data_IF_595019215964
#
_entry.id   IF_595019215964
#
_cell.length_a   1.000
_cell.length_b   1.000
_cell.length_c   1.000
_cell.angle_alpha   90.00
_cell.angle_beta   90.00
_cell.angle_gamma   90.00
#
_symmetry.space_group_name_H-M   'P 1'
#
loop_
_entity.id
_entity.type
_entity.pdbx_description
1 polymer ?
#
# COMPACT_ATOMS: atom_id res chain seq x y z
N UNK A 1 72.53 -26.29 54.12
CA UNK A 1 71.49 -26.71 55.13
C UNK A 1 70.29 -25.94 54.97
N UNK A 2 69.81 -25.23 54.19
CA UNK A 2 68.21 -24.81 54.46
C UNK A 2 67.21 -25.14 53.09
N UNK A 3 66.67 -25.84 53.51
CA UNK A 3 65.29 -26.42 52.88
C UNK A 3 64.34 -25.26 51.95
N UNK A 4 63.83 -25.16 50.91
CA UNK A 4 63.20 -24.97 50.14
C UNK A 4 62.49 -25.13 49.34
N UNK A 5 61.07 -26.27 49.67
CA UNK A 5 60.37 -26.73 48.89
C UNK A 5 59.23 -26.17 49.21
N UNK A 6 58.56 -25.32 48.64
CA UNK A 6 56.73 -25.00 48.59
C UNK A 6 56.78 -24.65 46.82
N UNK A 7 56.90 -24.65 46.52
CA UNK A 7 55.67 -24.64 44.82
C UNK A 7 54.35 -23.94 46.04
N UNK A 8 53.15 -22.58 45.24
CA UNK A 8 52.30 -22.43 45.57
C UNK A 8 50.85 -23.20 44.76
N UNK A 9 50.17 -23.44 45.08
CA UNK A 9 49.14 -24.36 44.76
C UNK A 9 48.75 -23.32 43.65
N UNK A 10 48.67 -24.63 42.58
CA UNK A 10 47.80 -23.99 41.31
C UNK A 10 46.32 -23.45 41.69
N UNK A 11 45.95 -22.30 41.43
CA UNK A 11 44.60 -22.14 42.01
C UNK A 11 44.23 -22.63 40.20
N UNK A 12 42.83 -23.98 40.15
CA UNK A 12 42.48 -24.39 39.31
C UNK A 12 41.10 -23.54 38.84
N UNK A 13 41.81 -22.82 37.70
CA UNK A 13 40.59 -21.52 36.74
C UNK A 13 39.80 -22.53 36.73
N UNK A 14 38.53 -23.27 37.27
CA UNK A 14 37.44 -23.65 36.90
C UNK A 14 36.28 -23.12 36.42
N UNK A 15 36.25 -21.76 36.85
CA UNK A 15 35.03 -21.37 36.51
C UNK A 15 34.79 -20.87 34.78
N UNK A 16 34.09 -21.96 34.54
CA UNK A 16 33.35 -22.34 33.45
C UNK A 16 32.41 -21.34 33.24
N UNK A 17 32.73 -20.10 32.64
CA UNK A 17 31.23 -19.21 32.55
C UNK A 17 29.89 -19.94 31.68
N UNK A 18 29.27 -20.18 32.02
CA UNK A 18 28.51 -20.99 31.56
C UNK A 18 28.42 -20.71 29.98
N UNK A 19 28.44 -21.69 28.82
CA UNK A 19 28.42 -20.99 27.27
C UNK A 19 27.37 -20.41 27.23
N UNK A 20 26.96 -19.12 26.72
CA UNK A 20 26.41 -18.36 26.72
C UNK A 20 24.95 -19.06 25.51
N UNK A 21 24.01 -19.14 25.95
CA UNK A 21 22.93 -20.25 25.39
C UNK A 21 22.62 -19.56 24.21
N UNK A 22 22.89 -19.53 22.63
CA UNK A 22 22.63 -18.82 21.24
C UNK A 22 21.32 -18.77 21.66
N UNK A 23 20.76 -17.11 21.34
CA UNK A 23 19.73 -16.43 21.35
C UNK A 23 18.70 -16.89 20.09
N UNK A 24 17.85 -17.51 20.78
CA UNK A 24 16.53 -17.85 19.77
C UNK A 24 15.89 -16.30 19.00
N UNK A 25 16.45 -16.48 17.67
CA UNK A 25 16.20 -15.32 16.67
C UNK A 25 15.03 -14.81 17.12
N UNK A 26 13.47 -15.84 17.03
CA UNK A 26 12.43 -15.36 17.22
C UNK A 26 11.87 -14.82 18.64
N UNK A 27 12.68 -14.73 19.60
CA UNK A 27 12.50 -14.26 21.35
C UNK A 27 12.16 -12.90 20.90
N UNK A 28 12.31 -12.33 19.69
CA UNK A 28 12.32 -10.83 19.95
C UNK A 28 10.67 -10.38 19.63
N UNK A 29 9.88 -11.56 19.52
CA UNK A 29 8.88 -11.34 18.99
C UNK A 29 7.71 -11.41 20.15
N UNK A 30 8.36 -12.55 21.67
CA UNK A 30 7.44 -12.40 22.32
C UNK A 30 6.69 -11.78 23.34
N UNK A 31 7.19 -10.21 22.91
CA UNK A 31 6.02 -9.03 22.96
C UNK A 31 4.60 -9.23 22.19
N UNK A 32 4.76 -8.83 20.95
CA UNK A 32 4.24 -9.11 20.28
C UNK A 32 3.17 -10.64 19.98
N UNK A 33 3.72 -11.88 20.16
CA UNK A 33 2.66 -13.03 20.51
C UNK A 33 2.22 -13.11 21.76
N UNK A 34 2.31 -12.34 23.04
CA UNK A 34 1.27 -12.13 24.22
C UNK A 34 0.40 -11.37 24.10
N UNK A 35 0.45 -10.06 23.42
CA UNK A 35 -0.35 -8.99 22.56
C UNK A 35 -1.01 -9.81 22.57
N UNK A 36 -1.18 -10.54 21.31
CA UNK A 36 -2.17 -11.10 20.53
C UNK A 36 -3.23 -12.14 21.21
N UNK A 37 -2.26 -13.37 22.22
CA UNK A 37 -2.50 -13.68 23.00
C UNK A 37 -3.80 -13.29 23.51
N UNK A 38 -3.54 -12.28 24.52
CA UNK A 38 -4.19 -11.68 26.10
C UNK A 38 -5.48 -11.21 24.96
N UNK A 39 -5.32 -10.61 23.62
CA UNK A 39 -6.69 -9.90 22.91
C UNK A 39 -7.56 -11.06 22.73
N UNK A 40 -7.06 -12.48 22.09
CA UNK A 40 -8.03 -13.48 22.36
C UNK A 40 -8.57 -13.91 23.40
N UNK A 41 -7.49 -14.18 24.26
CA UNK A 41 -8.39 -14.41 25.61
C UNK A 41 -9.31 -13.67 26.33
N UNK A 42 -10.15 -12.31 25.52
CA UNK A 42 -11.24 -11.66 26.00
C UNK A 42 -12.35 -12.41 25.14
N UNK A 43 -11.68 -13.29 24.28
CA UNK A 43 -13.13 -14.00 23.45
C UNK A 43 -13.41 -13.03 22.50
N UNK A 44 -12.49 -11.67 21.73
CA UNK A 44 -12.51 -11.16 20.52
C UNK A 44 -12.44 -12.09 19.74
N UNK A 45 -12.59 -12.13 18.10
CA UNK A 45 -12.46 -12.93 17.21
C UNK A 45 -10.69 -12.59 16.66
N UNK A 46 -9.97 -13.02 16.04
CA UNK A 46 -8.50 -12.72 15.48
C UNK A 46 -8.54 -12.09 14.31
N UNK A 47 -8.24 -11.03 14.55
CA UNK A 47 -9.01 -9.99 12.86
C UNK A 47 -7.80 -10.25 11.40
N UNK A 48 -6.70 -11.21 12.32
CA UNK A 48 -6.31 -11.94 11.22
C UNK A 48 -6.21 -13.37 10.64
N UNK A 49 -7.74 -13.48 11.46
CA UNK A 49 -8.07 -14.88 10.69
C UNK A 49 -9.71 -14.62 10.10
N UNK A 50 -9.84 -13.81 9.63
CA UNK A 50 -11.08 -13.23 9.02
C UNK A 50 -10.51 -14.20 7.77
N UNK A 51 -11.61 -15.07 6.87
CA UNK A 51 -11.71 -15.48 5.79
C UNK A 51 -13.22 -15.19 4.77
N UNK A 52 -12.71 -15.01 3.54
CA UNK A 52 -13.83 -14.60 2.94
C UNK A 52 -14.54 -16.13 2.15
N UNK A 53 -15.21 -16.76 3.15
CA UNK A 53 -15.66 -18.06 2.29
C UNK A 53 -16.08 -18.02 0.69
N UNK A 54 -17.14 -17.19 0.53
CA UNK A 54 -17.25 -16.54 -0.66
C UNK A 54 -17.10 -15.46 -1.10
N UNK A 55 -16.81 -14.75 -2.41
CA UNK A 55 -16.91 -13.88 -2.82
C UNK A 55 -17.98 -13.81 -3.86
N UNK A 56 -19.02 -12.53 -3.57
CA UNK A 56 -20.35 -12.86 -4.30
C UNK A 56 -20.16 -11.57 -5.37
N UNK A 57 -20.08 -10.43 -5.12
CA UNK A 57 -19.47 -9.07 -5.96
C UNK A 57 -18.54 -8.73 -5.69
N UNK A 58 -18.40 -7.64 -6.24
CA UNK A 58 -16.99 -6.79 -5.80
C UNK A 58 -17.09 -6.11 -4.47
N UNK A 59 -18.69 -5.89 -4.05
CA UNK A 59 -19.09 -5.14 -2.60
C UNK A 59 -19.44 -6.21 -1.62
N UNK A 60 -19.73 -7.77 -1.86
CA UNK A 60 -20.52 -8.83 -0.50
C UNK A 60 -19.54 -9.87 -0.63
N UNK A 61 -19.53 -10.23 0.12
CA UNK A 61 -18.70 -11.98 0.54
C UNK A 61 -19.38 -12.70 1.67
N UNK A 62 -19.50 -13.72 1.96
CA UNK A 62 -19.85 -14.62 2.41
C UNK A 62 -18.84 -14.53 3.68
N UNK A 63 -18.85 -13.95 5.09
CA UNK A 63 -17.65 -14.25 6.18
C UNK A 63 -18.55 -14.97 7.32
N UNK A 64 -17.92 -15.95 7.91
CA UNK A 64 -18.81 -16.71 9.09
C UNK A 64 -20.28 -17.21 8.95
N UNK A 65 -20.21 -17.45 7.63
CA UNK A 65 -21.78 -17.82 6.77
C UNK A 65 -22.64 -16.66 6.98
N UNK A 66 -21.92 -15.62 6.76
CA UNK A 66 -22.96 -14.62 6.99
C UNK A 66 -22.70 -13.50 5.48
N UNK A 67 -23.74 -12.80 4.69
CA UNK A 67 -23.74 -11.85 3.51
C UNK A 67 -23.07 -10.90 4.42
N UNK A 68 -21.73 -10.03 4.16
CA UNK A 68 -21.09 -9.14 4.80
C UNK A 68 -20.80 -8.24 3.60
N UNK A 69 -21.03 -6.94 3.95
CA UNK A 69 -20.70 -5.64 2.52
C UNK A 69 -18.87 -5.26 3.46
N UNK A 70 -18.22 -5.58 1.97
CA UNK A 70 -16.84 -5.68 2.00
C UNK A 70 -16.31 -3.91 1.59
N UNK A 71 -16.06 -3.35 3.15
CA UNK A 71 -15.48 -1.67 3.32
C UNK A 71 -14.13 -1.65 3.31
N UNK A 72 -13.70 -2.86 3.39
CA UNK A 72 -12.09 -2.96 3.68
C UNK A 72 -11.37 -3.70 2.72
N UNK A 73 -12.11 -3.79 1.70
CA UNK A 73 -11.42 -3.76 0.68
C UNK A 73 -10.74 -3.03 0.11
N UNK A 74 -9.43 -3.63 -1.37
CA UNK A 74 -9.13 -1.83 -1.75
C UNK A 74 -9.72 -1.87 -3.57
N UNK A 75 -10.54 -2.67 -3.84
CA UNK A 75 -11.01 -2.60 -5.14
C UNK A 75 -11.85 -1.64 -5.39
N UNK A 76 -10.90 -0.12 -5.27
CA UNK A 76 -11.80 0.84 -5.61
C UNK A 76 -12.61 0.79 -6.76
N UNK A 77 -12.59 0.17 -7.86
CA UNK A 77 -13.58 0.37 -9.09
C UNK A 77 -13.89 -0.61 -9.48
N UNK A 78 -14.05 -1.58 -8.76
CA UNK A 78 -14.80 -2.97 -9.07
C UNK A 78 -14.34 -4.16 -10.00
N UNK A 79 -13.59 -3.93 -10.47
CA UNK A 79 -12.69 -4.70 -11.53
C UNK A 79 -12.71 -6.38 -11.39
N UNK A 80 -12.20 -6.74 -9.98
CA UNK A 80 -12.61 -7.76 -9.80
C UNK A 80 -13.54 -8.95 -10.41
N UNK A 81 -15.08 -8.21 -10.89
CA UNK A 81 -15.64 -8.98 -11.13
C UNK A 81 -16.44 -8.56 -12.52
N UNK A 82 -15.54 -7.77 -12.95
CA UNK A 82 -15.79 -7.31 -14.32
C UNK A 82 -16.39 -8.32 -15.50
N UNK A 83 -16.83 -9.22 -15.80
CA UNK A 83 -16.99 -10.40 -17.28
C UNK A 83 -15.84 -10.08 -17.89
N UNK A 84 -16.05 -8.93 -18.87
CA UNK A 84 -14.79 -9.21 -20.09
C UNK A 84 -13.13 -9.07 -19.25
N UNK A 85 -12.98 -8.60 -18.10
CA UNK A 85 -11.87 -8.73 -16.85
C UNK A 85 -11.75 -10.30 -16.81
N UNK A 86 -12.52 -10.80 -16.17
CA UNK A 86 -12.77 -12.43 -15.70
C UNK A 86 -12.45 -13.13 -17.17
N UNK A 87 -13.35 -12.92 -18.57
CA UNK A 87 -13.04 -13.78 -19.27
C UNK A 87 -11.36 -13.37 -20.51
N UNK A 88 -10.74 -12.26 -19.82
CA UNK A 88 -9.63 -12.19 -20.84
C UNK A 88 -8.96 -12.99 -19.81
N UNK A 89 -8.52 -12.94 -18.68
CA UNK A 89 -8.20 -14.15 -17.69
C UNK A 89 -7.80 -15.71 -17.99
N UNK A 90 -9.56 -16.28 -18.02
CA UNK A 90 -9.60 -17.20 -18.42
C UNK A 90 -9.32 -17.78 -19.99
N UNK A 91 -9.58 -16.58 -21.01
CA UNK A 91 -9.00 -17.17 -22.29
C UNK A 91 -7.36 -17.46 -22.23
N UNK A 92 -6.94 -16.32 -21.49
CA UNK A 92 -5.33 -17.04 -21.13
C UNK A 92 -4.87 -17.52 -20.64
N UNK A 93 -5.54 -18.42 -19.43
CA UNK A 93 -5.08 -19.56 -18.79
C UNK A 93 -5.50 -21.18 -19.72
N UNK A 94 -6.48 -20.63 -20.69
CA UNK A 94 -6.57 -21.88 -21.84
C UNK A 94 -5.57 -21.63 -23.20
N UNK A 95 -4.97 -20.62 -23.08
CA UNK A 95 -3.99 -20.55 -24.11
C UNK A 95 -2.62 -20.73 -23.96
N UNK A 96 -2.17 -19.77 -22.84
CA UNK A 96 -0.79 -20.02 -22.21
C UNK A 96 -0.35 -21.23 -21.21
N UNK A 97 -1.54 -21.81 -19.98
CA UNK A 97 -1.25 -22.57 -19.05
C UNK A 97 -1.43 -21.44 -17.81
N UNK A 98 -1.19 -22.27 -16.87
CA UNK A 98 -0.85 -21.31 -15.68
C UNK A 98 0.00 -20.65 -14.93
N UNK A 99 1.15 -20.98 -15.42
CA UNK A 99 2.69 -20.27 -15.19
C UNK A 99 3.54 -20.11 -16.37
N UNK A 100 4.74 -18.72 -16.13
CA UNK A 100 5.59 -18.74 -17.10
C UNK A 100 6.61 -19.64 -17.09
N UNK A 101 6.99 -20.17 -15.72
CA UNK A 101 7.94 -20.96 -15.15
C UNK A 101 9.46 -20.30 -14.98
N UNK A 102 9.68 -19.11 -15.50
CA UNK A 102 10.86 -17.58 -15.42
C UNK A 102 10.59 -16.52 -15.30
N UNK A 103 11.74 -16.05 -14.94
CA UNK A 103 11.88 -14.94 -15.18
C UNK A 103 11.81 -13.70 -16.65
N UNK A 104 11.07 -12.54 -16.61
CA UNK A 104 10.94 -12.18 -17.63
C UNK A 104 12.16 -11.97 -18.53
N UNK A 105 13.57 -11.92 -18.05
CA UNK A 105 14.57 -11.77 -18.90
C UNK A 105 15.39 -12.93 -19.58
N UNK A 106 14.71 -13.89 -19.34
CA UNK A 106 14.93 -15.22 -19.82
C UNK A 106 13.28 -15.73 -20.63
N UNK A 107 13.20 -17.00 -20.13
CA UNK A 107 11.75 -17.43 -20.77
C UNK A 107 10.28 -17.23 -20.17
N UNK A 108 10.68 -16.03 -19.49
CA UNK A 108 8.81 -15.65 -18.58
C UNK A 108 8.52 -14.40 -19.20
N UNK A 109 8.65 -13.92 -20.74
CA UNK A 109 8.18 -12.87 -21.19
C UNK A 109 7.19 -13.36 -22.35
N UNK A 110 5.97 -13.77 -22.12
CA UNK A 110 4.54 -13.74 -22.97
C UNK A 110 3.88 -12.38 -23.39
N UNK A 111 3.41 -12.68 -24.48
CA UNK A 111 2.37 -12.12 -25.33
C UNK A 111 1.59 -11.13 -23.82
N UNK A 112 0.76 -11.74 -23.35
CA UNK A 112 0.23 -11.49 -22.95
C UNK A 112 1.31 -9.63 -21.34
N UNK A 113 2.54 -10.04 -21.33
CA UNK A 113 3.17 -9.03 -20.34
C UNK A 113 3.44 -8.02 -21.40
N UNK A 114 3.40 -7.92 -22.97
CA UNK A 114 3.86 -6.71 -23.75
C UNK A 114 2.51 -5.96 -24.18
N UNK A 115 1.41 -6.89 -23.95
CA UNK A 115 -0.25 -6.91 -24.08
C UNK A 115 -0.14 -5.20 -22.80
N UNK A 116 0.10 -6.18 -21.45
CA UNK A 116 -0.17 -4.73 -20.43
C UNK A 116 0.39 -3.95 -20.61
N UNK A 117 2.06 -4.30 -20.61
CA UNK A 117 2.63 -2.82 -20.77
C UNK A 117 2.35 -1.34 -21.85
N UNK A 118 2.00 -2.39 -22.98
CA UNK A 118 1.05 -1.41 -23.89
C UNK A 118 -0.11 -0.52 -23.57
N UNK A 119 -0.92 -1.35 -22.63
CA UNK A 119 -1.79 -1.03 -21.88
C UNK A 119 -1.68 0.01 -21.12
N UNK A 120 -0.53 0.19 -20.15
CA UNK A 120 0.20 0.41 -19.58
C UNK A 120 0.36 2.14 -20.06
N UNK A 121 1.48 1.62 -21.10
CA UNK A 121 1.76 3.44 -21.84
C UNK A 121 0.62 4.09 -22.85
N UNK A 122 -0.48 3.53 -23.13
CA UNK A 122 -1.14 4.10 -23.52
C UNK A 122 -2.11 4.76 -22.38
N UNK A 123 -2.44 3.75 -20.86
CA UNK A 123 -3.31 4.63 -20.08
C UNK A 123 -2.61 5.96 -19.46
N UNK A 124 -1.39 6.15 -19.17
CA UNK A 124 -0.53 7.09 -18.87
C UNK A 124 0.09 7.62 -19.52
N UNK A 125 -0.49 7.97 -21.15
CA UNK A 125 0.30 8.34 -22.12
C UNK A 125 1.75 8.67 -21.94
N UNK A 126 2.45 7.95 -22.01
CA UNK A 126 3.90 7.61 -21.14
C UNK A 126 4.65 6.42 -22.33
N UNK A 127 5.99 7.01 -22.65
CA UNK A 127 6.72 6.08 -23.74
C UNK A 127 7.12 4.84 -23.14
N UNK A 128 7.60 4.37 -21.89
CA UNK A 128 7.64 3.20 -21.66
C UNK A 128 6.79 2.59 -20.16
N UNK A 129 7.03 1.64 -19.69
CA UNK A 129 5.77 0.72 -18.95
C UNK A 129 7.07 -0.01 -18.59
N UNK A 130 7.32 -0.70 -17.34
CA UNK A 130 7.53 -2.20 -17.09
C UNK A 130 6.55 -2.74 -15.95
N UNK A 131 6.66 -4.37 -15.82
CA UNK A 131 5.33 -4.83 -14.96
C UNK A 131 6.65 -6.01 -14.00
N UNK A 132 6.06 -5.28 -12.82
CA UNK A 132 6.12 -6.39 -12.34
C UNK A 132 5.54 -7.26 -11.02
N UNK A 133 6.06 -7.95 -10.32
CA UNK A 133 5.21 -9.34 -10.04
C UNK A 133 4.46 -8.49 -8.80
N UNK A 134 4.60 -7.55 -8.19
CA UNK A 134 3.58 -6.71 -6.95
C UNK A 134 4.08 -5.47 -7.50
N UNK A 135 3.21 -4.34 -6.19
CA UNK A 135 3.34 -3.00 -6.37
C UNK A 135 4.76 -2.89 -5.31
N UNK A 136 4.85 -3.60 -4.20
CA UNK A 136 5.75 -3.83 -3.92
C UNK A 136 7.38 -3.67 -4.38
N UNK A 137 7.31 -4.60 -5.07
CA UNK A 137 8.61 -5.38 -6.20
C UNK A 137 9.05 -3.87 -6.99
N UNK A 138 8.06 -3.78 -7.69
CA UNK A 138 8.24 -2.46 -8.41
C UNK A 138 8.70 -1.07 -7.83
N UNK A 139 8.56 -0.66 -6.27
CA UNK A 139 8.69 0.40 -5.23
C UNK A 139 10.29 -0.22 -5.16
N UNK A 140 10.73 -1.14 -4.58
CA UNK A 140 11.80 -2.12 -4.08
C UNK A 140 12.78 -1.76 -5.47
N UNK A 141 12.03 -2.48 -6.79
CA UNK A 141 13.10 -2.59 -7.76
C UNK A 141 13.41 -1.28 -8.75
N UNK A 142 12.49 -0.05 -8.80
CA UNK A 142 12.74 0.98 -8.99
C UNK A 142 13.41 2.09 -8.43
N UNK A 143 13.07 2.35 -7.13
CA UNK A 143 14.50 3.20 -5.86
C UNK A 143 15.56 2.70 -6.02
N UNK A 144 15.85 1.38 -5.28
CA UNK A 144 17.03 1.13 -5.19
C UNK A 144 18.06 0.88 -6.85
N UNK A 145 17.15 1.09 -7.96
CA UNK A 145 18.40 0.95 -8.93
C UNK A 145 18.51 2.23 -9.68
N UNK A 146 17.84 3.58 -9.25
CA UNK A 146 17.87 4.96 -9.17
C UNK A 146 18.83 5.27 -8.93
N UNK A 147 19.17 5.35 -7.73
CA UNK A 147 19.99 5.87 -6.48
C UNK A 147 21.27 5.13 -6.11
N UNK A 148 22.24 5.85 -5.80
CA UNK A 148 23.48 4.96 -5.82
C UNK A 148 23.98 5.36 -4.25
N UNK A 149 25.42 5.25 -4.07
CA UNK A 149 26.26 5.77 -3.06
C UNK A 149 26.65 7.70 -3.70
N UNK A 150 26.21 8.14 -3.18
CA UNK A 150 26.27 10.10 -3.45
C UNK A 150 25.28 10.59 -4.10
N UNK A 151 24.30 9.93 -4.00
CA UNK A 151 23.12 9.97 -4.58
C UNK A 151 22.04 10.42 -3.35
N UNK A 152 20.91 11.17 -3.37
CA UNK A 152 19.75 11.21 -2.04
C UNK A 152 18.52 10.77 -2.14
N UNK A 153 17.61 10.28 -1.26
CA UNK A 153 16.68 10.10 -2.01
C UNK A 153 16.21 10.63 -0.62
N UNK A 154 14.69 11.54 -1.42
CA UNK A 154 14.00 12.51 -0.19
C UNK A 154 12.78 11.92 -0.42
N UNK A 155 12.21 11.30 0.94
CA UNK A 155 11.03 10.76 1.15
C UNK A 155 9.73 11.47 2.00
N UNK A 156 8.57 11.55 2.34
CA UNK A 156 7.48 11.52 3.20
C UNK A 156 7.82 10.70 4.31
N UNK A 157 8.09 11.28 5.57
CA UNK A 157 8.12 10.52 6.68
C UNK A 157 7.24 9.27 6.88
N UNK A 158 5.65 9.55 6.21
CA UNK A 158 4.80 8.38 6.37
C UNK A 158 4.28 7.52 4.67
N UNK A 159 5.66 7.24 4.01
CA UNK A 159 5.80 6.50 3.22
C UNK A 159 5.46 5.09 2.76
N UNK A 160 5.18 4.38 2.46
CA UNK A 160 3.90 3.19 2.67
C UNK A 160 5.73 2.30 2.77
N UNK A 161 5.68 1.00 3.03
CA UNK A 161 7.02 0.44 3.98
C UNK A 161 7.56 -0.13 2.35
N UNK A 162 7.03 -0.53 1.23
CA UNK A 162 8.12 -0.69 0.03
C UNK A 162 8.51 0.71 -0.17
N UNK A 163 8.90 1.77 -0.22
CA UNK A 163 9.12 2.67 -0.51
C UNK A 163 10.78 2.45 0.43
N UNK A 164 10.34 2.77 2.11
CA UNK A 164 11.23 2.74 2.81
C UNK A 164 11.99 1.49 2.51
N UNK A 165 11.66 0.22 1.74
CA UNK A 165 12.67 -0.79 1.58
C UNK A 165 13.59 -0.85 0.77
N UNK A 166 12.61 -0.25 -0.44
CA UNK A 166 13.40 0.09 -1.62
C UNK A 166 14.60 1.14 -1.31
N UNK A 167 14.51 1.93 -0.36
CA UNK A 167 15.56 2.95 -0.07
C UNK A 167 16.45 2.03 0.78
N UNK A 168 16.71 1.62 1.69
CA UNK A 168 17.45 0.32 2.35
C UNK A 168 18.44 -0.80 1.31
N UNK A 169 17.50 -0.91 0.67
CA UNK A 169 18.30 -1.90 -0.48
C UNK A 169 19.34 -0.96 -0.80
N UNK A 170 19.01 -0.18 -1.66
CA UNK A 170 20.13 0.90 -2.17
C UNK A 170 20.85 1.39 -1.58
N UNK A 171 21.90 2.45 -1.95
CA UNK A 171 23.20 2.93 -0.95
C UNK A 171 23.24 4.14 -1.03
N UNK A 172 22.05 5.03 -1.36
CA UNK A 172 21.46 5.89 -1.41
C UNK A 172 21.87 6.74 0.17
N UNK A 173 21.81 7.86 0.03
CA UNK A 173 21.44 9.01 1.80
C UNK A 173 20.03 8.94 1.94
N UNK A 174 19.23 9.01 2.95
CA UNK A 174 17.85 8.82 3.19
C UNK A 174 17.20 10.19 4.06
N UNK A 175 16.63 10.80 3.31
CA UNK A 175 16.03 12.26 4.20
C UNK A 175 14.82 12.05 3.66
N UNK A 176 14.24 11.86 5.28
CA UNK A 176 12.91 12.47 5.43
C UNK A 176 12.86 13.65 5.68
N UNK A 177 11.55 14.08 5.12
CA UNK A 177 10.55 15.21 5.12
C UNK A 177 9.48 15.07 6.00
N UNK A 178 8.74 15.68 6.67
CA UNK A 178 7.24 16.12 7.46
C UNK A 178 6.60 15.75 6.73
N UNK A 179 5.70 14.51 7.39
CA UNK A 179 4.28 14.57 6.39
C UNK A 179 3.61 15.61 6.07
N UNK A 180 3.10 15.77 4.21
CA UNK A 180 2.98 16.59 3.14
C UNK A 180 3.01 17.78 3.80
N UNK A 181 4.17 17.93 3.98
CA UNK A 181 5.26 19.68 4.30
C UNK A 181 5.59 20.01 3.87
N UNK A 182 5.43 20.89 2.28
CA UNK A 182 6.23 21.72 1.27
C UNK A 182 7.39 22.16 1.91
N UNK A 183 7.52 22.98 2.76
CA UNK A 183 8.25 23.69 3.76
C UNK A 183 9.58 22.78 4.23
N UNK A 184 8.93 21.79 4.87
CA UNK A 184 10.10 20.87 4.97
C UNK A 184 11.29 20.16 3.97
N UNK A 185 10.23 20.01 3.13
CA UNK A 185 10.58 19.53 1.62
C UNK A 185 12.07 20.84 1.40
N UNK A 186 11.53 21.39 0.90
CA UNK A 186 12.15 22.62 0.35
C UNK A 186 13.68 23.09 1.43
N UNK A 187 13.66 23.19 2.47
CA UNK A 187 14.47 22.74 3.47
C UNK A 187 15.36 21.71 3.31
N UNK A 188 14.82 20.19 3.05
CA UNK A 188 15.44 19.77 3.22
C UNK A 188 16.43 19.92 1.78
N UNK A 189 15.74 19.57 1.07
CA UNK A 189 16.33 19.89 -0.54
C UNK A 189 17.43 21.02 -0.62
N UNK A 190 16.98 22.09 -0.06
CA UNK A 190 18.27 23.11 -0.13
C UNK A 190 19.49 23.08 0.93
N UNK A 191 19.56 21.76 1.83
CA UNK A 191 20.72 21.57 2.62
C UNK A 191 21.86 20.55 1.89
N UNK A 192 20.92 20.38 0.28
CA UNK A 192 22.06 18.62 -0.31
C UNK A 192 22.80 19.70 -1.09
N UNK A 193 23.93 19.24 -1.53
CA UNK A 193 24.85 19.51 -2.58
C UNK A 193 24.25 19.61 -4.16
N UNK A 194 24.26 20.51 -4.64
CA UNK A 194 23.76 21.03 -5.63
C UNK A 194 24.13 19.77 -7.35
N UNK A 195 25.24 19.52 -7.35
CA UNK A 195 25.42 18.30 -8.12
C UNK A 195 24.86 16.91 -7.68
N UNK A 196 24.49 16.79 -6.66
CA UNK A 196 24.14 15.37 -6.32
C UNK A 196 22.69 14.61 -6.98
N UNK A 197 23.05 13.83 -7.13
CA UNK A 197 21.60 12.75 -8.16
C UNK A 197 20.58 13.11 -6.92
N UNK A 198 19.21 13.96 -6.90
CA UNK A 198 18.22 13.63 -6.14
C UNK A 198 17.28 13.11 -6.31
N UNK A 199 16.69 12.31 -6.04
CA UNK A 199 15.46 11.20 -6.04
C UNK A 199 13.95 12.13 -4.87
N UNK A 200 13.17 12.43 -5.34
CA UNK A 200 11.96 12.74 -4.50
C UNK A 200 11.10 11.94 -4.72
N UNK A 201 10.53 11.19 -3.31
CA UNK A 201 9.25 10.03 -3.87
C UNK A 201 8.14 10.62 -2.90
N UNK A 202 7.25 10.33 -3.63
CA UNK A 202 5.88 11.16 -2.81
C UNK A 202 4.40 9.69 -3.53
N UNK A 203 3.80 9.93 -2.62
CA UNK A 203 2.97 9.39 -2.70
C UNK A 203 1.60 10.10 -3.22
N UNK A 204 0.33 9.49 -4.17
CA UNK A 204 -0.14 10.62 -4.52
C UNK A 204 -1.69 10.89 -3.78
N UNK A 205 -2.04 8.98 -2.98
CA UNK A 205 -2.71 9.15 -1.95
C UNK A 205 -2.09 8.03 -0.75
N UNK A 206 -1.80 9.10 0.73
CA UNK A 206 -1.52 7.89 1.77
C UNK A 206 -2.25 7.40 2.34
N UNK A 207 -1.73 6.22 1.94
CA UNK A 207 -2.38 4.93 2.69
C UNK A 207 -3.58 4.41 3.96
N UNK A 208 -3.17 5.40 5.01
CA UNK A 208 -3.66 5.30 6.31
C UNK A 208 -4.90 6.25 6.61
N UNK A 209 -4.50 7.50 6.10
CA UNK A 209 -6.03 8.28 6.34
C UNK A 209 -6.61 8.57 5.48
N UNK A 210 -5.72 8.45 3.94
CA UNK A 210 -7.07 9.03 2.54
C UNK A 210 -6.08 10.28 2.14
N UNK A 211 -5.69 10.66 3.10
CA UNK A 211 -5.33 12.24 2.54
C UNK A 211 -4.53 12.13 1.26
N UNK A 212 -4.20 13.36 0.54
CA UNK A 212 -3.87 13.24 -0.50
C UNK A 212 -2.61 14.48 -0.39
N UNK A 213 -1.34 14.33 -1.18
CA UNK A 213 -0.11 14.99 -0.97
C UNK A 213 -0.65 16.37 -1.84
N UNK A 214 0.15 17.61 -1.73
CA UNK A 214 -0.10 18.60 -1.99
C UNK A 214 1.15 18.75 -3.20
N UNK A 215 0.55 17.87 -4.58
CA UNK A 215 1.90 17.07 -5.25
C UNK A 215 2.06 18.76 -5.97
N UNK A 216 1.56 19.64 -6.66
CA UNK A 216 1.56 21.38 -7.30
C UNK A 216 2.34 21.39 -6.51
N UNK A 217 2.57 22.02 -5.69
CA UNK A 217 3.59 22.66 -4.58
C UNK A 217 5.01 21.69 -4.40
N UNK A 218 4.95 20.65 -3.66
CA UNK A 218 5.76 19.60 -4.00
C UNK A 218 6.61 19.14 -5.10
N UNK A 219 5.94 19.17 -5.89
CA UNK A 219 6.54 19.26 -8.02
C UNK A 219 7.44 20.28 -8.12
N UNK A 220 6.95 21.59 -7.71
CA UNK A 220 7.55 22.81 -7.87
C UNK A 220 9.35 22.84 -7.58
N UNK A 221 8.47 22.47 -5.42
CA UNK A 221 9.79 22.90 -4.92
C UNK A 221 10.97 21.48 -5.42
N UNK A 222 10.53 19.93 -5.48
CA UNK A 222 11.81 19.67 -6.18
C UNK A 222 12.23 19.55 -7.47
N UNK A 223 11.91 20.54 -8.49
CA UNK A 223 11.90 20.68 -9.88
C UNK A 223 13.45 22.01 -9.33
N UNK A 224 12.86 23.04 -8.95
CA UNK A 224 13.79 23.88 -8.30
C UNK A 224 15.18 23.43 -7.57
N UNK A 225 14.98 22.41 -7.14
CA UNK A 225 16.20 22.09 -6.79
C UNK A 225 17.25 20.75 -7.63
N UNK A 226 16.35 20.55 -8.76
CA UNK A 226 16.87 19.90 -9.92
C UNK A 226 16.67 18.12 -9.45
N UNK A 227 15.64 17.99 -8.33
CA UNK A 227 15.63 16.48 -7.82
C UNK A 227 14.73 15.88 -9.08
N UNK A 228 14.60 14.98 -9.34
CA UNK A 228 13.93 13.41 -10.34
C UNK A 228 12.65 13.22 -9.43
N UNK A 229 11.68 12.91 -9.76
CA UNK A 229 10.46 13.11 -8.94
C UNK A 229 9.80 11.46 -9.44
N UNK A 230 9.50 10.48 -8.58
CA UNK A 230 8.91 9.26 -8.19
C UNK A 230 7.38 9.51 -7.46
N UNK A 231 6.30 9.09 -8.40
CA UNK A 231 4.87 9.28 -7.72
C UNK A 231 4.31 7.92 -7.42
N UNK A 232 3.90 7.66 -6.46
CA UNK A 232 3.68 6.50 -6.19
C UNK A 232 1.95 6.42 -6.34
N UNK A 233 1.47 5.67 -7.30
CA UNK A 233 -0.40 6.47 -7.19
C UNK A 233 -1.13 5.06 -6.87
N UNK A 234 -0.25 4.06 -6.11
CA UNK A 234 -1.02 2.60 -5.57
C UNK A 234 -2.75 3.10 -5.41
N UNK A 235 -2.60 4.53 -4.57
CA UNK A 235 -4.37 4.38 -4.07
C UNK A 235 -4.76 5.75 -5.01
N UNK A 236 -3.78 5.93 -5.92
CA UNK A 236 -4.63 7.39 -7.11
C UNK A 236 -5.06 6.56 -8.04
N UNK A 237 -4.63 5.79 -8.87
CA UNK A 237 -4.95 4.99 -10.06
C UNK A 237 -6.51 4.49 -10.23
N UNK A 238 -6.89 4.85 -11.20
CA UNK A 238 -8.39 4.30 -11.73
C UNK A 238 -9.43 5.50 -11.33
N UNK A 239 -9.16 6.48 -10.40
CA UNK A 239 -10.58 7.33 -10.32
C UNK A 239 -9.74 8.80 -9.85
N UNK A 240 -8.71 9.19 -9.08
CA UNK A 240 -8.09 10.99 -9.87
C UNK A 240 -7.86 10.87 -10.92
N UNK A 241 -8.01 12.27 -10.97
CA UNK A 241 -7.73 12.88 -12.43
C UNK A 241 -8.74 12.72 -13.60
N UNK A 242 -8.83 12.85 -14.35
CA UNK A 242 -9.85 13.20 -15.60
C UNK A 242 -10.09 11.54 -16.38
N UNK A 243 -8.74 10.97 -16.51
CA UNK A 243 -8.56 9.91 -17.38
C UNK A 243 -8.50 8.63 -16.30
N UNK A 244 -8.82 9.36 -15.16
CA UNK A 244 -7.48 7.98 -13.64
C UNK A 244 -6.53 7.61 -13.47
N UNK A 245 -5.79 8.53 -14.08
CA UNK A 245 -4.01 8.58 -13.68
C UNK A 245 -3.41 8.60 -12.61
N UNK A 246 -4.06 9.09 -11.63
CA UNK A 246 -3.74 9.54 -10.14
C UNK A 246 -3.77 11.10 -10.21
N UNK A 247 -3.53 11.29 -8.91
CA UNK A 247 -3.32 12.97 -8.03
C UNK A 247 -2.54 13.81 -8.73
N UNK A 248 -1.66 13.16 -9.80
CA UNK A 248 -0.53 14.22 -10.45
C UNK A 248 -1.30 14.61 -11.67
N UNK A 249 -2.25 13.69 -12.48
CA UNK A 249 -2.74 14.39 -13.77
C UNK A 249 -3.82 15.09 -12.98
N UNK A 250 -4.43 14.83 -12.23
CA UNK A 250 -5.53 16.23 -11.27
C UNK A 250 -4.70 17.55 -10.47
N UNK A 251 -3.45 17.48 -10.07
CA UNK A 251 -2.79 18.27 -10.11
C UNK A 251 -1.93 19.22 -11.18
N UNK A 252 -2.25 18.36 -12.35
CA UNK A 252 -1.83 18.88 -13.72
C UNK A 252 -0.31 19.02 -13.49
N UNK A 253 0.11 18.24 -13.02
CA UNK A 253 2.12 18.07 -13.35
C UNK A 253 2.67 16.90 -13.55
N UNK A 254 1.56 16.22 -14.67
CA UNK A 254 1.91 15.15 -15.52
C UNK A 254 3.44 15.28 -16.06
N UNK A 255 3.48 16.77 -16.26
CA UNK A 255 5.11 16.35 -17.52
C UNK A 255 6.16 16.98 -16.47
N UNK A 256 6.03 16.61 -15.27
CA UNK A 256 7.43 16.86 -14.32
C UNK A 256 7.38 15.86 -14.03
N UNK A 257 7.16 14.67 -13.64
CA UNK A 257 6.64 13.65 -12.86
C UNK A 257 7.34 12.40 -14.08
N UNK A 258 8.88 12.11 -13.27
CA UNK A 258 9.88 11.56 -13.94
C UNK A 258 9.30 9.83 -14.15
N UNK A 259 8.89 9.08 -13.02
CA UNK A 259 8.17 7.78 -12.69
C UNK A 259 7.36 7.52 -11.93
N UNK A 260 6.32 7.30 -12.63
CA UNK A 260 5.05 7.05 -12.03
C UNK A 260 4.93 5.09 -11.98
N UNK A 261 4.83 4.89 -9.96
CA UNK A 261 4.66 3.62 -10.09
C UNK A 261 4.02 3.40 -9.45
N UNK A 262 2.80 1.90 -9.49
CA UNK A 262 1.37 2.02 -8.86
C UNK A 262 1.46 0.04 -8.74
N UNK A 263 0.53 -0.44 -8.50
CA UNK A 263 -0.23 -1.40 -8.21
C UNK A 263 -1.70 -1.85 -8.91
N UNK A 264 -1.71 -3.64 -9.23
CA UNK A 264 -2.94 -3.89 -10.08
C UNK A 264 -3.46 -4.38 -9.17
N UNK A 265 -2.78 -4.90 -7.59
CA UNK A 265 -3.96 -5.34 -6.50
C UNK A 265 -5.26 -4.31 -5.92
N UNK A 266 -5.34 -3.02 -6.55
CA UNK A 266 -6.88 -2.68 -6.08
C UNK A 266 -7.62 -2.15 -7.07
N UNK A 267 -7.49 -0.97 -7.93
CA UNK A 267 -8.35 -0.34 -9.24
C UNK A 267 -8.24 -1.41 -9.95
N UNK A 268 -7.56 -1.93 -10.15
CA UNK A 268 -7.34 -2.69 -11.26
C UNK A 268 -7.76 -4.17 -10.93
N UNK A 269 -7.57 -4.15 -9.82
CA UNK A 269 -8.20 -5.81 -9.45
C UNK A 269 -7.91 -7.06 -9.63
N UNK A 270 -6.31 -7.50 -9.53
CA UNK A 270 -6.02 -8.50 -9.84
C UNK A 270 -4.28 -8.46 -8.99
N UNK A 271 -3.47 -8.90 -9.06
CA UNK A 271 -1.87 -8.64 -8.73
C UNK A 271 -1.11 -8.31 -9.74
N UNK A 272 0.09 -8.00 -9.28
CA UNK A 272 1.52 -6.91 -9.98
C UNK A 272 1.50 -5.89 -9.38
N UNK A 273 2.13 -5.18 -10.27
CA UNK A 273 2.58 -4.05 -10.20
C UNK A 273 3.37 -3.62 -11.13
N UNK A 274 4.01 -1.96 -11.40
CA UNK A 274 4.55 -1.28 -12.51
C UNK A 274 4.71 0.14 -12.81
N UNK A 275 5.82 0.41 -12.77
CA UNK A 275 6.84 1.58 -13.44
C UNK A 275 6.45 1.94 -14.88
N UNK A 276 6.06 3.43 -14.92
CA UNK A 276 5.74 3.97 -16.41
C UNK A 276 6.74 5.08 -16.52
N UNK A 277 7.56 5.81 -17.32
CA UNK A 277 7.88 6.59 -17.33
C UNK A 277 8.58 7.12 -18.95
N UNK A 278 8.16 8.48 -19.10
CA UNK A 278 9.33 9.33 -20.37
C UNK A 278 10.34 9.78 -20.30
N UNK A 279 11.31 9.04 -19.42
CA UNK A 279 12.75 9.02 -19.51
C UNK A 279 13.32 8.59 -20.35
N UNK A 280 14.70 8.77 -21.43
CA UNK A 280 14.58 8.20 -22.91
C UNK A 280 15.39 6.81 -22.14
N UNK A 281 16.36 6.64 -21.29
CA UNK A 281 16.95 5.99 -20.48
C UNK A 281 16.29 4.73 -19.66
N UNK A 282 14.80 5.10 -19.57
CA UNK A 282 13.88 3.89 -18.59
C UNK A 282 14.23 2.16 -19.18
N UNK A 283 14.63 2.45 -20.26
CA UNK A 283 14.59 0.82 -20.86
C UNK A 283 15.48 0.13 -20.47
N UNK A 284 16.77 0.75 -19.54
CA UNK A 284 17.81 -0.01 -19.35
C UNK A 284 17.18 -0.72 -17.68
N UNK A 285 16.33 -0.12 -16.93
CA UNK A 285 15.87 -0.91 -15.62
C UNK A 285 15.12 -2.09 -15.97
N UNK A 286 15.09 -2.25 -17.28
CA UNK A 286 14.74 -4.10 -17.34
C UNK A 286 16.18 -5.21 -17.48
N UNK A 287 17.21 -4.23 -17.48
CA UNK A 287 18.59 -4.94 -17.62
C UNK A 287 19.29 -5.00 -16.30
N UNK A 288 18.95 -4.26 -15.12
CA UNK A 288 19.55 -4.00 -14.01
C UNK A 288 19.06 -4.24 -12.27
N UNK A 289 17.47 -3.84 -13.18
CA UNK A 289 16.35 -3.77 -11.72
C UNK A 289 16.44 -5.32 -11.09
N UNK A 290 16.83 -5.34 -9.93
CA UNK A 290 16.86 -7.13 -9.44
C UNK A 290 15.77 -7.70 -9.33
N UNK A 291 14.87 -7.33 -8.43
CA UNK A 291 13.46 -7.51 -8.51
C UNK A 291 12.33 -8.19 -9.75
N UNK A 292 13.23 -7.60 -10.49
CA UNK A 292 12.41 -7.66 -12.35
C UNK A 292 13.43 -8.91 -12.84
N UNK A 293 15.02 -8.80 -12.58
CA UNK A 293 15.64 -10.37 -13.12
C UNK A 293 15.48 -11.11 -12.76
N UNK A 294 15.62 -11.23 -11.41
CA UNK A 294 15.63 -12.42 -10.40
C UNK A 294 14.37 -13.07 -9.86
N UNK A 295 13.26 -12.63 -10.35
CA UNK A 295 12.13 -13.17 -9.79
C UNK A 295 11.32 -13.82 -11.20
N UNK A 296 10.28 -14.66 -10.29
CA UNK A 296 8.96 -14.89 -11.72
C UNK A 296 8.43 -14.02 -11.74
N UNK A 297 8.17 -14.24 -13.43
CA UNK A 297 7.24 -13.26 -14.12
C UNK A 297 5.34 -13.73 -13.54
N UNK A 298 5.01 -12.96 -13.68
CA UNK A 298 3.37 -12.76 -13.60
C UNK A 298 3.09 -13.59 -14.82
N UNK A 299 1.55 -14.49 -13.90
CA UNK A 299 1.16 -15.63 -14.77
C UNK A 299 0.61 -15.33 -15.95
N UNK A 300 0.18 -15.62 -16.94
CA UNK A 300 -0.63 -15.27 -18.41
C UNK A 300 -1.99 -14.30 -18.07
N UNK A 301 -2.87 -15.28 -17.23
CA UNK A 301 -3.76 -14.65 -16.65
C UNK A 301 -4.28 -13.77 -15.56
N UNK A 302 -3.14 -13.21 -14.94
CA UNK A 302 -2.61 -12.32 -14.17
C UNK A 302 -2.41 -11.35 -15.56
N UNK A 303 -1.63 -11.02 -16.17
CA UNK A 303 -1.47 -10.02 -17.25
C UNK A 303 -2.52 -10.05 -18.18
N UNK A 304 -3.33 -11.29 -18.33
CA UNK A 304 -4.44 -10.53 -19.48
C UNK A 304 -5.12 -9.65 -18.80
N UNK A 305 -5.35 -10.36 -17.79
CA UNK A 305 -6.92 -9.96 -16.41
C UNK A 305 -6.17 -8.08 -16.45
N UNK A 306 -4.51 -7.95 -15.98
CA UNK A 306 -4.54 -6.71 -15.88
C UNK A 306 -4.87 -5.86 -17.07
N UNK A 307 -4.27 -6.04 -18.50
CA UNK A 307 -4.34 -5.17 -19.39
C UNK A 307 -5.91 -5.43 -20.00
N UNK A 308 -7.24 -5.85 -19.70
CA UNK A 308 -8.31 -6.12 -20.16
C UNK A 308 -8.86 -4.85 -19.08
N UNK A 309 -8.52 -5.09 -17.51
CA UNK A 309 -9.01 -3.87 -16.55
C UNK A 309 -8.50 -2.42 -16.79
N UNK A 310 -7.23 -2.13 -17.05
CA UNK A 310 -6.49 -0.99 -17.48
C UNK A 310 -6.89 -0.18 -18.90
N UNK A 311 -7.23 -0.76 -19.59
CA UNK A 311 -8.02 -0.36 -20.90
C UNK A 311 -9.36 -0.07 -20.28
N UNK A 312 -10.42 -0.73 -19.64
CA UNK A 312 -11.84 -0.58 -19.14
C UNK A 312 -11.57 1.01 -18.17
N UNK A 313 -10.16 0.86 -17.27
CA UNK A 313 -10.55 2.11 -16.73
C UNK A 313 -10.16 3.39 -17.20
N UNK A 314 -9.51 3.55 -18.79
CA UNK A 314 -9.59 4.52 -19.84
C UNK A 314 -10.94 5.35 -19.46
N UNK A 315 -12.23 4.81 -19.72
CA UNK A 315 -13.35 5.21 -20.05
C UNK A 315 -14.67 4.92 -18.74
N UNK A 316 -13.58 4.36 -17.56
CA UNK A 316 -14.43 4.77 -16.37
C UNK A 316 -15.14 5.75 -15.67
N UNK A 317 -15.40 6.82 -16.87
CA UNK A 317 -15.89 8.12 -15.66
C UNK A 317 -16.87 8.13 -15.13
N UNK A 318 -18.07 7.46 -15.50
CA UNK A 318 -19.16 6.96 -14.67
C UNK A 318 -18.95 6.70 -13.25
N UNK A 319 -18.10 5.07 -12.86
CA UNK A 319 -17.78 4.91 -11.86
C UNK A 319 -16.83 5.35 -11.51
N UNK A 320 -15.92 6.32 -11.46
CA UNK A 320 -15.52 7.69 -11.28
C UNK A 320 -16.36 8.36 -10.34
N UNK A 321 -17.23 9.06 -10.87
CA UNK A 321 -18.04 9.77 -10.49
C UNK A 321 -19.24 9.18 -9.27
N UNK A 322 -19.75 7.81 -9.47
CA UNK A 322 -20.39 7.04 -8.43
C UNK A 322 -19.15 6.85 -7.16
N UNK A 323 -18.52 6.27 -7.52
CA UNK A 323 -17.38 6.30 -6.25
C UNK A 323 -16.92 7.56 -5.84
N UNK A 324 -17.21 8.67 -5.68
CA UNK A 324 -16.78 10.36 -5.42
C UNK A 324 -17.87 10.70 -4.65
N UNK A 325 -19.34 10.21 -5.35
CA UNK A 325 -20.57 10.49 -4.83
C UNK A 325 -20.57 9.83 -3.69
N UNK A 326 -20.25 8.60 -3.73
CA UNK A 326 -20.14 7.53 -2.31
C UNK A 326 -18.83 7.90 -1.41
N UNK A 327 -18.05 8.32 -1.73
CA UNK A 327 -17.36 8.82 -0.83
C UNK A 327 -17.09 10.26 0.24
N UNK A 328 -17.97 10.96 -1.07
CA UNK A 328 -18.66 12.04 0.06
C UNK A 328 -19.10 11.94 0.80
N UNK A 329 -20.77 11.10 0.72
CA UNK A 329 -21.42 10.90 1.51
C UNK A 329 -21.36 9.81 2.44
N UNK A 330 -20.68 9.14 2.54
CA UNK A 330 -19.90 8.59 3.57
C UNK A 330 -19.04 9.14 4.89
N UNK A 331 -18.52 9.70 4.06
CA UNK A 331 -17.82 11.17 5.03
C UNK A 331 -18.24 11.70 5.50
N UNK A 332 -19.53 12.57 4.93
CA UNK A 332 -20.17 13.36 5.60
C UNK A 332 -21.26 12.99 6.78
N UNK A 333 -21.85 11.65 6.14
CA UNK A 333 -22.45 10.69 7.10
C UNK A 333 -21.77 10.61 8.39
N UNK A 334 -20.68 9.89 8.47
CA UNK A 334 -19.75 9.21 9.48
C UNK A 334 -19.44 10.65 10.12
N UNK A 335 -18.83 12.11 10.28
CA UNK A 335 -19.26 13.28 10.68
C UNK A 335 -20.14 13.41 11.61
N UNK A 336 -21.71 13.75 11.06
CA UNK A 336 -22.76 13.69 11.30
C UNK A 336 -23.32 13.03 12.15
N UNK A 337 -23.02 11.74 12.24
CA UNK A 337 -22.89 10.94 13.13
C UNK A 337 -22.16 10.97 14.73
N UNK A 338 -20.93 11.80 14.56
CA UNK A 338 -20.21 12.75 15.64
C UNK A 338 -18.59 11.65 15.50
N UNK A 339 -18.45 10.83 14.92
CA UNK A 339 -16.92 10.53 14.57
C UNK A 339 -16.09 11.24 13.96
N UNK A 340 -14.51 11.64 14.45
CA UNK A 340 -13.80 12.10 14.06
C UNK A 340 -12.98 11.34 12.99
N UNK A 341 -12.79 12.25 12.07
CA UNK A 341 -12.04 11.53 10.81
C UNK A 341 -10.86 11.77 10.29
N UNK A 342 -9.83 10.98 10.01
CA UNK A 342 -8.29 11.26 9.58
C UNK A 342 -8.27 12.53 8.28
N UNK A 343 -9.08 13.07 7.29
CA UNK A 343 -9.40 14.00 7.06
C UNK A 343 -10.60 14.80 7.13
N UNK A 344 -10.51 16.32 6.88
CA UNK A 344 -11.15 17.00 7.30
C UNK A 344 -12.65 17.10 6.22
N UNK A 345 -12.30 16.32 4.63
CA UNK A 345 -13.38 16.62 3.72
C UNK A 345 -13.16 14.86 3.35
N UNK A 346 -13.79 14.44 2.06
CA UNK A 346 -13.39 13.65 1.74
C UNK A 346 -12.51 13.46 0.84
N UNK A 347 -11.28 13.38 0.31
CA UNK A 347 -9.70 13.81 0.10
C UNK A 347 -9.56 12.60 -0.89
N UNK A 348 -10.45 11.13 -0.78
CA UNK A 348 -10.45 9.69 -1.25
C UNK A 348 -11.13 8.42 -1.03
N UNK A 349 -11.09 7.85 -1.73
CA UNK A 349 -12.14 6.49 -1.29
C UNK A 349 -11.55 5.76 -0.31
N UNK A 350 -11.16 6.41 0.90
CA UNK A 350 -10.19 5.86 1.61
C UNK A 350 -10.94 7.13 2.97
N UNK A 351 -11.66 6.64 4.22
CA UNK A 351 -12.26 7.20 5.30
C UNK A 351 -11.49 6.19 6.17
N UNK A 352 -10.46 6.93 7.05
CA UNK A 352 -10.01 6.88 8.47
C UNK A 352 -11.08 7.27 9.89
N UNK A 353 -11.94 6.36 10.20
CA UNK A 353 -12.41 6.56 11.30
C UNK A 353 -12.27 6.47 12.81
N UNK A 354 -10.94 7.69 13.25
CA UNK A 354 -10.25 7.73 14.55
C UNK A 354 -11.28 6.93 15.18
N UNK A 355 -10.25 6.28 16.12
CA UNK A 355 -11.09 6.05 17.12
C UNK A 355 -9.84 6.06 18.73
N UNK A 356 -10.20 6.49 20.39
CA UNK A 356 -9.53 6.81 21.07
C UNK A 356 -8.27 5.85 21.40
N UNK A 357 -8.36 4.80 21.64
CA UNK A 357 -8.29 3.53 22.04
C UNK A 357 -7.86 1.80 21.38
N UNK A 358 -7.11 1.01 21.80
CA UNK A 358 -6.66 0.15 21.10
C UNK A 358 -8.35 -1.14 21.51
N UNK A 359 -8.91 -1.09 22.71
CA UNK A 359 -10.01 -1.85 23.25
C UNK A 359 -11.73 -1.50 22.58
N UNK A 360 -11.52 0.40 22.45
CA UNK A 360 -12.70 0.66 21.53
C UNK A 360 -12.71 0.19 20.49
N UNK A 361 -11.51 0.10 19.26
CA UNK A 361 -10.86 -0.11 18.24
C UNK A 361 -11.51 -1.49 17.98
N UNK A 362 -11.12 -2.31 18.63
CA UNK A 362 -11.20 -3.54 18.83
C UNK A 362 -12.83 -4.24 18.63
N UNK A 363 -13.39 -4.06 19.96
CA UNK A 363 -15.17 -3.68 20.11
C UNK A 363 -15.90 -3.21 18.85
N UNK A 364 -15.76 -1.83 18.00
CA UNK A 364 -15.76 -1.75 16.92
C UNK A 364 -15.81 -1.81 15.84
N UNK A 365 -14.78 -2.84 15.65
CA UNK A 365 -14.39 -3.83 14.55
C UNK A 365 -15.29 -4.97 14.60
N UNK A 366 -15.33 -5.38 15.85
CA UNK A 366 -16.31 -6.62 16.21
C UNK A 366 -17.34 -6.66 15.97
N UNK A 367 -18.09 -5.18 16.38
CA UNK A 367 -19.78 -4.94 16.35
C UNK A 367 -19.81 -4.30 14.97
N UNK A 368 -18.93 -3.65 14.40
CA UNK A 368 -19.49 -4.18 13.12
C UNK A 368 -19.44 -5.37 11.88
N UNK A 369 -18.41 -6.11 12.05
CA UNK A 369 -18.36 -7.75 11.72
C UNK A 369 -19.81 -7.97 11.53
N UNK A 370 -20.05 -8.43 13.10
CA UNK A 370 -21.46 -8.76 13.78
C UNK A 370 -22.78 -8.13 13.32
N UNK A 371 -22.56 -7.27 12.47
CA UNK A 371 -23.78 -6.41 11.90
C UNK A 371 -23.57 -6.83 9.82
N UNK A 372 -22.98 -7.37 9.67
CA UNK A 372 -22.64 -7.80 7.90
C UNK A 372 -21.70 -6.60 7.39
N UNK A 373 -20.50 -5.86 8.38
CA UNK A 373 -20.08 -4.75 7.48
C UNK A 373 -18.66 -5.23 7.66
N UNK A 374 -17.45 -6.01 6.84
CA UNK A 374 -16.52 -5.46 7.51
C UNK A 374 -15.50 -4.48 7.04
N UNK A 375 -14.02 -3.84 7.79
CA UNK A 375 -13.70 -2.72 7.30
C UNK A 375 -12.26 -3.16 8.40
N UNK A 376 -11.37 -2.58 7.83
CA UNK A 376 -9.86 -2.66 8.44
C UNK A 376 -9.61 -2.36 9.84
N UNK A 377 -8.71 -2.97 10.53
CA UNK A 377 -8.86 -2.18 11.65
C UNK A 377 -7.16 -1.69 11.86
N UNK A 378 -6.98 -0.44 12.09
CA UNK A 378 -5.29 -0.31 12.07
C UNK A 378 -5.19 -0.21 13.27
N UNK A 379 -3.77 0.08 13.97
CA UNK A 379 -3.06 0.35 15.19
C UNK A 379 -1.59 0.18 14.99
N UNK A 380 -1.08 0.60 16.26
CA UNK A 380 0.74 0.22 16.44
C UNK A 380 1.03 -1.23 15.74
N UNK A 381 1.86 -1.42 15.58
CA UNK A 381 2.97 -0.79 15.32
C UNK A 381 2.62 -0.26 13.30
N UNK A 382 1.67 -0.71 12.73
CA UNK A 382 1.11 -0.43 11.52
C UNK A 382 0.84 1.14 11.50
N UNK A 383 0.26 2.02 12.55
CA UNK A 383 0.33 3.45 12.65
C UNK A 383 0.87 3.86 13.91
N UNK A 384 1.22 5.08 13.93
CA UNK A 384 2.48 5.54 14.59
C UNK A 384 1.54 5.16 16.27
N UNK A 385 2.34 5.90 17.66
CA UNK A 385 2.06 5.28 18.65
C UNK A 385 1.02 6.10 19.17
N UNK A 386 -0.32 5.61 19.68
CA UNK A 386 -1.23 6.44 20.14
C UNK A 386 -2.55 6.38 18.97
N UNK A 387 -2.17 6.25 17.81
CA UNK A 387 -3.20 6.14 16.28
C UNK A 387 -3.79 4.78 16.56
N UNK A 388 -5.59 4.57 16.69
CA UNK A 388 -6.14 3.79 16.71
C UNK A 388 -7.03 4.21 15.69
N UNK A 389 -7.97 3.12 14.48
CA UNK A 389 -8.64 3.73 13.14
C UNK A 389 -8.99 2.89 12.81
N UNK A 390 -10.57 2.56 12.46
CA UNK A 390 -11.33 1.81 11.36
C UNK A 390 -11.12 2.57 9.70
N UNK A 391 -10.11 1.56 8.98
CA UNK A 391 -9.88 2.00 7.52
C UNK A 391 -11.16 1.49 6.43
N UNK A 392 -12.23 2.56 6.27
CA UNK A 392 -12.74 1.95 5.02
C UNK A 392 -12.52 2.55 3.77
N UNK A 393 -12.85 1.53 3.07
CA UNK A 393 -12.62 2.02 1.65
C UNK A 393 -13.72 1.01 0.59
N UNK A 394 -13.70 2.64 -0.06
CA UNK A 394 -15.11 2.34 -0.94
C UNK A 394 -14.99 1.96 -2.12
N UNK A 395 -15.85 0.81 -2.99
CA UNK A 395 -15.64 0.76 -4.26
C UNK A 395 -16.76 1.31 -4.94
N UNK A 396 -16.45 1.49 -6.06
CA UNK A 396 -17.62 2.50 -7.55
C UNK A 396 -18.91 1.40 -7.69
N UNK A 397 -19.07 -0.20 -6.96
CA UNK A 397 -20.29 -0.80 -6.97
C UNK A 397 -20.57 -0.81 -5.74
N UNK A 398 -20.74 -0.12 -4.55
CA UNK A 398 -21.10 0.26 -3.32
C UNK A 398 -22.63 0.67 -4.06
N UNK A 399 -23.50 0.37 -3.85
CA UNK A 399 -25.13 0.92 -4.30
C UNK A 399 -25.38 1.71 -3.19
N UNK A 400 -26.49 2.92 -3.09
CA UNK A 400 -26.66 3.82 -2.00
C UNK A 400 -27.24 3.15 -1.41
N UNK A 401 -28.11 2.38 -1.06
CA UNK A 401 -28.57 1.38 0.10
C UNK A 401 -27.50 0.33 0.80
N UNK A 402 -26.05 0.00 0.09
CA UNK A 402 -24.88 -0.51 0.98
C UNK A 402 -24.51 0.68 2.06
N UNK A 403 -24.63 1.98 1.26
CA UNK A 403 -23.91 2.92 2.15
C UNK A 403 -24.72 3.24 2.81
N UNK A 404 -25.87 3.29 3.00
CA UNK A 404 -27.33 3.44 4.30
C UNK A 404 -26.82 2.42 5.35
N UNK A 405 -27.12 1.31 4.84
CA UNK A 405 -26.46 0.15 5.69
C UNK A 405 -25.42 0.63 6.44
N UNK A 406 -23.94 0.43 5.74
CA UNK A 406 -23.16 1.32 6.67
C UNK A 406 -23.04 2.05 7.57
N UNK A 407 -23.84 3.27 7.63
CA UNK A 407 -24.38 4.37 8.29
C UNK A 407 -24.84 3.91 9.12
N UNK A 408 -26.28 3.08 9.11
CA UNK A 408 -26.63 2.42 10.48
C UNK A 408 -25.69 1.44 11.46
N UNK A 409 -24.62 0.43 10.61
CA UNK A 409 -24.21 -0.21 11.62
C UNK A 409 -23.08 0.29 12.46
N UNK A 410 -22.59 1.64 11.50
CA UNK A 410 -21.74 2.48 12.40
C UNK A 410 -22.76 2.86 13.47
N UNK A 411 -23.34 3.66 13.45
CA UNK A 411 -24.34 4.36 14.24
C UNK A 411 -24.57 3.39 15.36
N UNK A 412 -24.99 2.15 15.16
CA UNK A 412 -25.73 0.99 15.86
C UNK A 412 -23.92 0.92 17.03
N UNK A 413 -23.27 0.24 15.92
CA UNK A 413 -21.88 0.07 16.95
C UNK A 413 -20.79 1.49 17.49
N UNK A 414 -21.76 2.45 17.11
CA UNK A 414 -20.70 3.63 17.85
C UNK A 414 -21.37 3.81 19.39
N UNK A 415 -22.63 3.68 19.05
CA UNK A 415 -23.36 3.62 20.64
C UNK A 415 -23.40 2.54 21.46
N UNK A 416 -23.44 0.90 20.98
CA UNK A 416 -23.13 0.02 21.44
C UNK A 416 -21.71 0.59 22.32
N UNK A 417 -20.66 0.97 21.79
CA UNK A 417 -19.19 0.97 21.99
C UNK A 417 -18.85 2.45 23.52
N UNK A 418 -19.94 3.09 23.02
CA UNK A 418 -20.07 4.52 23.92
C UNK A 418 -18.93 5.29 23.15
N UNK A 419 -18.65 5.42 21.93
CA UNK A 419 -17.94 6.38 20.89
C UNK A 419 -18.95 7.28 20.82
N UNK A 420 -20.02 7.30 20.06
CA UNK A 420 -20.78 7.95 20.13
C UNK A 420 -21.65 8.08 21.10
N UNK A 421 -21.94 9.61 21.63
CA UNK A 421 -22.52 9.98 23.01
C UNK A 421 -24.05 9.07 22.79
N UNK A 422 -24.64 8.49 24.05
CA UNK A 422 -26.08 8.53 24.25
C UNK A 422 -27.20 9.76 23.77
N UNK A 423 -27.79 9.36 22.80
CA UNK A 423 -29.05 10.42 22.28
C UNK A 423 -29.87 11.30 23.31
#
# INVERSE_FOLDING_TARGET
>A
MTDASQTPDAVALTDVLPNPTPRDLLSKFDGLIAERQALLDTGVRDPFAIVMEEVLSPTLAIIQGRETILLGTYNYMGMTFDPDVVAAGKAALDRFGAGTTGSRVLNGTYQGHRECEDALREFYDMKSAIVFSTGYQANLGVISTLCAKGDYIILDADSHASIYDGCWLGNAEIVRFRHNSVADLDKRLGRLPVEAGKLVVLEGVYSMLGDIAPLKEMVAVAKKHGAMILCDEAHGMGFFGEHGRGVFEEAGVADDIDFVVGTFSKSVGTVGGFCVSNHPKFEVMRLVTRPYVFTASLPPSVVATAAASIRKLMHAGPKREHLWKNSRRLHQGLRDLGYTLGTPTAQSAIIAVMLPDQAITVAMWQGLLERGLYVNMARPPATPAGTFLLRCSLCAEHTDEQVDRILEAFAAAGQATGVLGQP
#
